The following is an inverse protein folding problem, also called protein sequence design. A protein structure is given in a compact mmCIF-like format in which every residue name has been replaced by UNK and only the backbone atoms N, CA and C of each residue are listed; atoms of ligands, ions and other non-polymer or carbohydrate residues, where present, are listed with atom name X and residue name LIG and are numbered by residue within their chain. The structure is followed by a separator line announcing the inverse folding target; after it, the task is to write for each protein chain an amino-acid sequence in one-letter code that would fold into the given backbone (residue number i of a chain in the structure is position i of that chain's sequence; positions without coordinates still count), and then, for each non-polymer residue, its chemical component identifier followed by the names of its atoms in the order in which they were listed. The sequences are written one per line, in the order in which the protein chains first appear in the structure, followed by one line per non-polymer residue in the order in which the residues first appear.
data_IF_786707704446
#
_entry.id   IF_786707704446
#
_cell.length_a   1.000
_cell.length_b   1.000
_cell.length_c   1.000
_cell.angle_alpha   90.00
_cell.angle_beta   90.00
_cell.angle_gamma   90.00
#
_symmetry.space_group_name_H-M   'P 1'
#
loop_
_entity.id
_entity.type
_entity.pdbx_description
1 polymer ?
#
# COMPACT_ATOMS: atom_id res chain seq x y z
N UNK A 1 -16.39 13.68 -18.70
CA UNK A 1 -14.76 13.24 -18.91
C UNK A 1 -14.27 12.65 -17.76
N UNK A 2 -13.67 11.20 -18.08
CA UNK A 2 -13.08 10.29 -16.74
C UNK A 2 -12.17 11.06 -16.35
N UNK A 3 -11.92 11.09 -14.63
CA UNK A 3 -10.90 12.16 -13.97
C UNK A 3 -9.52 11.21 -14.74
N UNK A 4 -8.50 11.79 -15.12
CA UNK A 4 -7.29 11.70 -15.40
C UNK A 4 -6.24 11.88 -13.82
N UNK A 5 -6.29 10.42 -13.58
CA UNK A 5 -5.62 10.63 -12.18
C UNK A 5 -4.63 11.77 -11.54
N UNK A 6 -4.41 12.08 -10.59
CA UNK A 6 -3.98 12.94 -9.47
C UNK A 6 -2.45 12.62 -9.17
N UNK A 7 -1.38 13.24 -9.09
CA UNK A 7 -0.23 12.81 -9.32
C UNK A 7 0.18 13.28 -7.83
N UNK A 8 0.56 12.84 -6.94
CA UNK A 8 1.38 13.05 -5.34
C UNK A 8 2.34 12.49 -5.09
N UNK A 9 2.94 12.99 -4.18
CA UNK A 9 4.61 12.04 -3.93
C UNK A 9 4.15 11.18 -2.68
N UNK A 10 4.83 10.03 -2.36
CA UNK A 10 4.70 9.13 -1.63
C UNK A 10 5.54 9.67 -0.69
N UNK A 11 4.95 9.81 0.94
CA UNK A 11 5.99 9.95 2.13
C UNK A 11 6.07 8.86 2.58
N UNK A 12 6.67 8.21 2.86
CA UNK A 12 6.86 6.91 3.59
C UNK A 12 6.92 7.24 5.14
N UNK A 13 6.18 6.31 6.09
CA UNK A 13 6.21 6.55 7.67
C UNK A 13 7.23 6.41 8.20
N UNK A 14 7.32 7.19 8.73
CA UNK A 14 8.96 7.17 9.87
C UNK A 14 8.46 7.10 11.04
N UNK A 15 8.96 5.52 11.52
CA UNK A 15 8.57 4.46 12.53
C UNK A 15 8.59 5.47 13.96
N UNK A 16 8.02 5.83 15.26
CA UNK A 16 7.93 5.90 16.01
C UNK A 16 7.83 4.72 17.39
N UNK A 17 8.80 4.77 17.81
CA UNK A 17 8.94 3.89 19.26
C UNK A 17 7.52 4.08 20.21
N UNK A 18 6.37 3.64 20.12
CA UNK A 18 5.37 3.99 21.15
C UNK A 18 4.85 2.87 22.33
N UNK A 19 5.75 1.86 22.44
CA UNK A 19 5.56 0.79 23.05
C UNK A 19 7.08 0.13 23.11
N UNK A 20 6.90 -1.21 23.79
CA UNK A 20 7.95 -2.13 23.64
C UNK A 20 7.58 -3.69 23.47
N UNK A 21 7.89 -4.20 23.25
CA UNK A 21 7.76 -6.31 22.51
C UNK A 21 6.64 -6.75 24.13
N UNK A 22 6.70 -6.03 25.31
CA UNK A 22 6.13 -6.54 25.91
C UNK A 22 4.48 -6.36 25.57
N UNK A 23 4.12 -5.22 24.95
CA UNK A 23 2.68 -4.97 24.67
C UNK A 23 2.25 -6.30 23.39
N UNK A 24 3.34 -6.60 22.60
CA UNK A 24 2.92 -7.43 21.85
C UNK A 24 2.89 -9.00 21.69
N UNK A 25 3.13 -9.22 23.33
CA UNK A 25 3.56 -10.53 23.69
C UNK A 25 2.11 -10.58 24.84
N UNK A 26 1.73 -9.58 25.37
CA UNK A 26 0.63 -9.13 26.35
C UNK A 26 -0.68 -9.32 25.16
N UNK A 27 -1.09 -9.79 23.86
CA UNK A 27 -1.96 -9.87 22.95
C UNK A 27 -2.38 -11.10 23.48
N UNK A 28 -3.67 -11.49 23.36
CA UNK A 28 -5.21 -10.79 23.30
C UNK A 28 -5.44 -9.46 24.32
N UNK A 29 -4.62 -9.18 25.29
CA UNK A 29 -5.24 -8.49 26.34
C UNK A 29 -5.71 -6.95 25.95
N UNK A 30 -7.02 -6.71 26.67
CA UNK A 30 -7.50 -5.36 26.22
C UNK A 30 -6.10 -4.35 25.74
N UNK A 31 -6.03 -3.52 27.01
CA UNK A 31 -5.25 -2.92 27.12
C UNK A 31 -3.79 -2.56 25.55
N UNK A 32 -3.38 -4.19 25.63
CA UNK A 32 -2.59 -4.09 24.55
C UNK A 32 -2.95 -4.50 22.67
N UNK A 33 -4.18 -4.92 23.09
CA UNK A 33 -4.62 -4.79 21.26
C UNK A 33 -5.28 -3.02 20.97
N UNK A 34 -6.27 -2.71 21.54
CA UNK A 34 -5.97 -0.88 21.92
C UNK A 34 -4.99 -0.78 21.34
N UNK A 35 -3.78 -0.49 21.87
CA UNK A 35 -2.52 0.47 21.16
C UNK A 35 -1.82 -0.34 20.26
N UNK A 36 -2.42 -1.75 19.85
CA UNK A 36 -2.01 -1.70 18.91
C UNK A 36 -2.80 -1.60 17.99
N UNK A 37 -3.45 -1.27 17.82
CA UNK A 37 -5.17 -1.45 16.77
C UNK A 37 -4.54 -0.03 16.32
N UNK A 38 -4.65 1.02 17.66
CA UNK A 38 -4.43 2.67 17.32
C UNK A 38 -3.02 2.87 16.18
N UNK A 39 -2.30 2.00 16.65
CA UNK A 39 -0.76 2.21 15.89
C UNK A 39 -1.42 2.12 14.43
N UNK A 40 -1.46 0.82 14.41
CA UNK A 40 -1.89 0.46 13.09
C UNK A 40 -2.49 1.14 11.83
N UNK A 41 -3.98 1.59 12.93
CA UNK A 41 -4.54 2.56 12.08
C UNK A 41 -4.30 3.98 11.82
N UNK A 42 -3.26 4.41 12.92
CA UNK A 42 -2.83 5.76 12.44
C UNK A 42 -1.46 5.48 11.30
N UNK A 43 -0.72 4.56 10.92
CA UNK A 43 0.16 4.19 9.92
C UNK A 43 -0.62 4.20 9.01
N UNK A 44 -1.53 3.35 9.02
CA UNK A 44 -2.32 3.40 7.24
C UNK A 44 -3.45 4.64 7.22
N UNK A 45 -3.63 4.96 8.30
CA UNK A 45 -4.19 6.75 7.70
C UNK A 45 -2.96 7.47 6.91
N UNK A 46 -2.03 7.34 7.17
CA UNK A 46 -0.74 8.26 6.79
C UNK A 46 -0.20 7.77 5.55
N UNK A 47 -0.23 6.60 5.46
CA UNK A 47 0.74 5.99 4.53
C UNK A 47 -0.43 5.07 3.25
N UNK A 48 -1.57 4.64 3.89
CA UNK A 48 -2.31 3.86 3.09
C UNK A 48 -3.07 5.09 1.55
N UNK A 49 -3.54 3.57 0.83
CA UNK A 49 -3.22 2.38 1.03
C UNK A 49 -1.65 1.86 1.09
N UNK A 50 -1.94 0.53 1.62
CA UNK A 50 -0.97 -0.06 2.54
C UNK A 50 -0.84 -1.50 2.59
N UNK A 51 -0.04 -2.11 1.52
CA UNK A 51 -0.63 -3.63 1.76
C UNK A 51 -0.32 -4.27 3.49
N UNK A 52 -0.78 -5.40 3.65
CA UNK A 52 -1.34 -5.91 5.35
C UNK A 52 0.40 -6.06 5.53
N UNK A 53 1.11 -6.70 4.75
CA UNK A 53 2.49 -6.94 5.50
C UNK A 53 3.19 -6.22 5.79
N UNK A 54 3.35 -5.13 5.03
CA UNK A 54 3.68 -3.85 5.07
C UNK A 54 3.80 -3.15 6.71
N UNK A 55 2.42 -2.84 6.51
CA UNK A 55 1.30 -2.23 8.02
C UNK A 55 1.94 -2.85 8.71
N UNK A 56 2.04 -4.35 8.78
CA UNK A 56 2.63 -5.54 10.18
C UNK A 56 3.91 -4.93 10.03
N UNK A 57 5.20 -4.48 9.31
CA UNK A 57 6.25 -4.70 9.82
C UNK A 57 6.42 -3.12 10.79
N UNK A 58 5.68 -2.58 9.50
CA UNK A 58 5.80 -0.50 10.56
C UNK A 58 5.36 -0.58 12.19
N UNK A 59 3.98 -1.72 12.11
CA UNK A 59 3.39 -1.48 13.67
C UNK A 59 4.29 -2.18 14.11
N UNK A 60 4.75 -3.79 14.07
CA UNK A 60 5.57 -3.95 14.92
C UNK A 60 6.85 -3.38 15.36
N UNK A 61 8.18 -2.01 14.51
CA UNK A 61 9.17 -1.90 14.87
C UNK A 61 8.42 -0.40 15.09
N UNK A 62 7.19 -0.01 15.52
CA UNK A 62 6.84 0.82 16.79
C UNK A 62 7.07 0.18 17.90
N UNK A 63 6.84 -1.13 18.26
CA UNK A 63 6.77 -1.72 19.53
C UNK A 63 8.26 -2.17 19.82
N UNK A 64 9.46 -1.61 18.91
CA UNK A 64 10.80 -2.12 19.01
C UNK A 64 11.08 -3.24 17.98
N UNK A 65 10.56 -3.89 17.70
CA UNK A 65 11.08 -4.59 16.86
C UNK A 65 11.81 -4.60 15.27
N UNK A 66 12.79 -5.02 15.32
CA UNK A 66 13.54 -4.98 13.58
C UNK A 66 12.87 -5.00 12.60
N UNK A 67 12.45 -6.44 12.97
CA UNK A 67 12.04 -7.32 12.12
C UNK A 67 10.57 -8.62 12.71
N UNK A 68 9.66 -8.54 12.33
CA UNK A 68 8.74 -8.90 12.82
C UNK A 68 8.44 -9.84 11.94
N UNK A 69 8.47 -11.48 12.40
CA UNK A 69 8.65 -12.83 12.40
C UNK A 69 7.25 -13.33 12.14
N UNK A 70 6.78 -14.42 11.39
CA UNK A 70 6.00 -14.82 11.57
C UNK A 70 4.60 -15.11 12.33
N UNK A 71 5.09 -15.26 13.42
CA UNK A 71 4.29 -15.73 14.93
C UNK A 71 3.61 -14.30 15.62
N UNK A 72 4.66 -13.69 15.59
CA UNK A 72 4.31 -11.94 15.86
C UNK A 72 3.40 -11.30 14.89
N UNK A 73 3.63 -11.43 13.85
CA UNK A 73 2.91 -10.91 12.77
C UNK A 73 1.92 -11.04 12.81
N UNK A 74 1.11 -12.81 12.37
CA UNK A 74 0.01 -13.14 12.43
C UNK A 74 -0.71 -12.82 13.76
N UNK A 75 0.00 -12.13 14.87
CA UNK A 75 -1.17 -11.63 16.21
C UNK A 75 -1.56 -10.46 15.47
N UNK A 76 -0.39 -9.92 15.08
CA UNK A 76 -0.39 -8.30 14.43
C UNK A 76 -1.65 -7.92 13.37
N UNK A 77 -1.29 -9.04 12.76
CA UNK A 77 -2.24 -8.71 11.01
C UNK A 77 -3.74 -9.09 11.88
N UNK A 78 -3.93 -10.14 12.71
CA UNK A 78 -4.95 -10.33 13.45
C UNK A 78 -6.15 -8.84 13.88
N UNK A 79 -4.93 -8.29 14.79
CA UNK A 79 -5.36 -6.99 15.36
C UNK A 79 -5.88 -5.71 14.03
N UNK A 80 -5.16 -6.10 13.27
CA UNK A 80 -5.38 -5.02 11.84
C UNK A 80 -6.91 -5.12 11.56
N UNK A 81 -6.89 -6.86 11.22
CA UNK A 81 -8.19 -7.33 10.55
C UNK A 81 -9.33 -6.91 11.69
N UNK A 82 -9.29 -6.67 12.93
CA UNK A 82 -10.18 -6.53 13.90
C UNK A 82 -10.47 -4.69 13.82
N UNK A 83 -9.56 -4.01 13.23
CA UNK A 83 -9.45 -2.61 13.30
C UNK A 83 -10.75 -1.56 12.97
N UNK A 84 -11.34 -2.51 11.83
CA UNK A 84 -12.81 -1.43 11.49
C UNK A 84 -12.12 -1.03 9.80
N UNK A 85 -10.70 -1.59 9.72
CA UNK A 85 -10.84 -0.96 8.34
C UNK A 85 -10.81 -1.59 6.94
N UNK A 86 -11.09 -1.30 6.22
CA UNK A 86 -11.68 -1.90 4.45
C UNK A 86 -10.02 -2.63 4.25
N UNK A 87 -10.39 -3.87 4.00
CA UNK A 87 -8.87 -4.48 3.00
C UNK A 87 -9.20 -5.11 2.31
N UNK A 88 -9.16 -4.91 0.86
CA UNK A 88 -9.34 -5.21 -0.46
C UNK A 88 -9.15 -6.95 -0.76
N UNK A 89 -9.06 -7.38 -1.67
CA UNK A 89 -9.17 -8.66 -1.87
C UNK A 89 -7.23 -8.85 -2.21
N UNK A 90 -6.76 -7.56 -3.00
CA UNK A 90 -5.08 -7.92 -3.02
C UNK A 90 -4.35 -7.67 -1.60
N UNK A 91 -4.99 -7.55 -0.71
CA UNK A 91 -4.86 -7.22 0.97
C UNK A 91 -4.04 -5.85 1.26
N UNK A 92 -4.35 -4.86 0.63
CA UNK A 92 -4.62 -3.46 0.71
C UNK A 92 -4.85 -2.84 1.86
N UNK A 93 -4.54 -2.44 2.43
CA UNK A 93 -5.33 -1.43 4.24
C UNK A 93 -5.65 -0.38 3.92
N UNK A 94 -6.72 0.07 3.70
CA UNK A 94 -7.07 1.55 3.24
C UNK A 94 -7.42 2.72 4.50
N UNK A 95 -7.42 3.79 4.71
CA UNK A 95 -7.61 4.78 5.21
C UNK A 95 -9.44 4.98 5.49
N UNK A 96 -9.87 5.40 6.68
CA UNK A 96 -11.16 5.17 6.90
C UNK A 96 -11.69 6.18 5.79
N UNK A 97 -11.13 7.59 5.73
CA UNK A 97 -11.61 8.54 4.84
C UNK A 97 -11.27 8.71 3.32
N UNK A 98 -10.21 7.65 2.51
CA UNK A 98 -10.76 7.16 1.55
C UNK A 98 -11.77 5.89 0.95
N UNK A 99 -12.63 6.52 0.05
CA UNK A 99 -13.39 5.23 -1.07
C UNK A 99 -12.82 4.91 -1.90
N UNK A 100 -12.03 2.97 -1.92
CA UNK A 100 -11.34 2.95 -3.02
C UNK A 100 -11.90 3.07 -4.29
N UNK A 101 -13.50 3.09 -4.61
CA UNK A 101 -14.25 2.73 -5.79
C UNK A 101 -14.04 3.99 -6.21
N UNK A 102 -13.66 5.30 -5.90
CA UNK A 102 -13.70 6.68 -6.45
C UNK A 102 -12.30 7.36 -6.15
N UNK A 103 -11.57 6.83 -5.26
CA UNK A 103 -9.71 7.12 -5.22
C UNK A 103 -8.79 7.36 -6.63
N UNK A 104 -8.63 8.31 -7.01
CA UNK A 104 -8.31 8.45 -8.03
C UNK A 104 -6.46 9.55 -7.98
N UNK A 105 -6.12 9.29 -6.92
CA UNK A 105 -4.66 9.40 -6.79
C UNK A 105 -3.47 8.23 -6.68
N UNK A 106 -2.07 8.59 -7.15
CA UNK A 106 -0.96 7.71 -7.58
C UNK A 106 0.37 8.53 -6.78
N UNK A 107 1.28 8.20 -6.19
CA UNK A 107 2.03 8.55 -5.45
C UNK A 107 3.18 7.95 -5.61
N UNK A 108 3.92 8.53 -6.85
CA UNK A 108 5.50 7.72 -7.06
C UNK A 108 6.27 8.74 -5.91
N UNK A 109 7.84 7.22 -5.98
CA UNK A 109 9.03 7.50 -5.25
C UNK A 109 9.72 6.85 -5.85
N UNK A 110 10.90 7.54 -5.79
CA UNK A 110 12.24 6.75 -6.45
C UNK A 110 12.67 5.37 -5.56
N UNK A 111 12.83 5.54 -4.22
CA UNK A 111 13.11 4.85 -3.69
C UNK A 111 12.41 3.39 -3.69
N UNK A 112 13.33 2.05 -3.98
CA UNK A 112 12.88 0.97 -3.83
C UNK A 112 12.36 0.07 -2.46
N UNK A 113 13.75 1.21 -1.88
CA UNK A 113 13.87 0.28 0.12
C UNK A 113 12.66 0.66 0.54
N UNK A 114 11.62 2.17 0.31
CA UNK A 114 10.70 2.96 0.91
C UNK A 114 9.34 1.96 0.80
N UNK A 115 9.17 1.84 -0.21
CA UNK A 115 8.22 0.72 -1.16
C UNK A 115 8.17 0.25 -2.56
N UNK A 116 8.66 -1.41 -2.04
CA UNK A 116 8.60 -2.13 -3.29
C UNK A 116 7.47 -1.88 -4.30
N UNK A 117 7.52 -2.16 -5.66
CA UNK A 117 6.83 -2.29 -6.92
C UNK A 117 5.45 -2.89 -6.22
N UNK A 118 5.64 -3.97 -5.45
CA UNK A 118 4.49 -5.20 -5.13
C UNK A 118 3.83 -4.39 -4.11
N UNK A 119 4.42 -3.58 -3.20
CA UNK A 119 3.61 -2.75 -2.47
C UNK A 119 2.64 -1.44 -2.48
N UNK A 120 3.02 -1.60 -4.28
CA UNK A 120 1.86 -0.17 -4.24
C UNK A 120 0.43 -1.48 -4.95
N UNK A 121 -0.67 -0.58 -4.63
CA UNK A 121 -1.70 -0.72 -4.87
C UNK A 121 -1.79 -0.94 -6.08
N UNK A 122 -2.73 -2.06 -6.51
CA UNK A 122 -3.12 -2.38 -7.84
C UNK A 122 -4.19 -0.79 -8.69
N UNK A 123 -4.93 -0.43 -7.58
CA UNK A 123 -5.98 1.20 -7.68
C UNK A 123 -4.85 1.82 -7.89
N UNK A 124 -3.94 2.32 -7.60
CA UNK A 124 -2.91 3.39 -7.54
C UNK A 124 -2.44 3.12 -9.01
N UNK A 125 -1.77 2.29 -9.46
CA UNK A 125 -0.76 1.73 -10.31
C UNK A 125 -1.85 1.72 -11.75
N UNK A 126 -3.32 1.85 -11.75
CA UNK A 126 -4.43 2.08 -12.45
C UNK A 126 -4.93 3.61 -12.46
N UNK A 127 -4.53 3.92 -11.61
CA UNK A 127 -4.24 6.03 -11.79
C UNK A 127 -3.45 6.32 -12.55
N UNK A 128 -2.53 5.69 -12.02
CA UNK A 128 -0.84 6.47 -12.83
C UNK A 128 -1.37 5.63 -14.25
N UNK A 129 -1.90 5.00 -14.51
CA UNK A 129 -1.99 4.15 -15.93
C UNK A 129 -2.68 5.47 -16.95
N UNK A 130 -3.85 5.55 -15.78
CA UNK A 130 -5.09 6.99 -16.67
C UNK A 130 -4.49 8.21 -16.79
N UNK A 131 -3.22 8.43 -15.83
CA UNK A 131 -3.05 9.99 -15.61
C UNK A 131 -2.20 9.86 -17.54
N UNK A 132 -1.08 8.64 -17.42
CA UNK A 132 0.00 8.48 -19.04
C UNK A 132 -0.90 8.36 -20.12
N UNK A 133 -2.11 7.64 -19.83
CA UNK A 133 -3.19 7.27 -21.14
C UNK A 133 -3.79 8.70 -21.42
N UNK A 134 -4.15 9.54 -20.58
CA UNK A 134 -4.74 10.90 -20.62
C UNK A 134 -3.83 11.89 -21.60
N UNK A 135 -2.41 11.85 -21.35
CA UNK A 135 -1.46 12.22 -21.99
C UNK A 135 -0.59 11.93 -23.37
N UNK A 136 -1.02 10.93 -23.29
CA UNK A 136 -0.47 10.01 -24.29
C UNK A 136 -1.47 8.63 -25.01
N UNK A 137 -2.37 9.48 -25.28
CA UNK A 137 -3.29 8.67 -25.80
C UNK A 137 -2.83 7.27 -27.37
N UNK A 138 -2.00 7.64 -27.98
CA UNK A 138 -1.31 7.06 -28.88
C UNK A 138 -0.59 6.09 -28.18
N UNK A 139 -0.34 5.63 -27.41
CA UNK A 139 0.38 4.32 -26.75
C UNK A 139 -0.35 3.06 -26.75
N UNK A 140 0.56 2.33 -27.12
CA UNK A 140 0.33 0.92 -27.40
C UNK A 140 -0.02 0.37 -25.76
N UNK A 141 -0.28 -0.93 -25.30
CA UNK A 141 -0.17 -1.53 -23.97
C UNK A 141 0.86 -1.63 -23.56
N UNK A 142 1.93 -2.12 -24.50
CA UNK A 142 3.26 -2.05 -23.68
C UNK A 142 4.06 -0.82 -23.74
N UNK A 143 4.06 0.15 -24.55
CA UNK A 143 3.98 1.68 -24.18
C UNK A 143 3.88 2.19 -22.89
N UNK A 144 2.86 2.09 -23.40
CA UNK A 144 1.82 2.16 -21.69
C UNK A 144 2.13 1.71 -20.11
N UNK A 145 2.45 0.44 -20.17
CA UNK A 145 3.23 -0.29 -19.07
C UNK A 145 4.40 0.22 -18.50
N UNK A 146 5.58 0.49 -19.86
CA UNK A 146 6.76 0.79 -19.86
C UNK A 146 6.59 2.40 -18.95
N UNK A 147 5.91 2.82 -19.79
CA UNK A 147 6.04 4.32 -19.18
C UNK A 147 5.06 4.15 -17.45
N UNK A 148 4.02 3.31 -17.20
CA UNK A 148 3.58 3.10 -15.61
C UNK A 148 4.97 3.14 -14.91
N UNK A 149 5.41 2.13 -15.35
CA UNK A 149 7.12 1.76 -14.40
C UNK A 149 7.68 3.19 -14.36
N UNK A 150 7.67 3.46 -15.71
CA UNK A 150 8.79 4.82 -15.62
C UNK A 150 8.05 5.90 -14.36
N UNK A 151 6.89 6.17 -14.22
CA UNK A 151 6.43 7.01 -13.30
C UNK A 151 7.04 6.65 -11.80
N UNK A 152 6.85 5.29 -11.60
CA UNK A 152 7.24 5.01 -10.50
C UNK A 152 8.85 4.64 -9.81
N UNK A 153 9.17 5.11 -11.11
CA UNK A 153 11.01 5.06 -10.85
C UNK A 153 11.61 3.65 -11.02
N UNK A 154 10.80 2.30 -11.64
CA UNK A 154 11.26 1.47 -11.41
C UNK A 154 11.96 1.19 -13.14
N UNK A 155 13.41 0.42 -13.39
CA UNK A 155 13.74 0.01 -14.67
C UNK A 155 13.82 -1.17 -15.14
N UNK A 156 13.79 -1.99 -13.71
CA UNK A 156 13.81 -3.86 -13.84
C UNK A 156 12.36 -4.26 -13.94
N UNK A 157 12.30 -5.23 -14.69
CA UNK A 157 10.69 -6.11 -14.83
C UNK A 157 11.02 -7.40 -14.14
N UNK A 158 11.05 -7.32 -13.57
CA UNK A 158 10.84 -9.35 -12.27
C UNK A 158 9.71 -9.56 -13.12
N UNK A 159 9.71 -11.12 -12.80
CA UNK A 159 8.41 -11.95 -12.93
C UNK A 159 7.04 -11.21 -12.03
N UNK A 160 7.64 -10.88 -10.77
CA UNK A 160 6.65 -10.30 -10.19
C UNK A 160 6.58 -9.10 -10.07
N UNK A 161 7.04 -8.21 -10.43
CA UNK A 161 6.94 -7.23 -11.23
C UNK A 161 5.28 -6.84 -12.46
N UNK A 162 6.12 -7.22 -13.27
CA UNK A 162 5.51 -7.95 -14.58
C UNK A 162 3.92 -8.51 -14.44
N UNK A 163 3.71 -9.16 -13.56
CA UNK A 163 2.71 -10.23 -12.94
C UNK A 163 1.56 -8.93 -12.29
N UNK A 164 2.41 -7.91 -11.36
CA UNK A 164 1.68 -6.96 -10.52
C UNK A 164 1.00 -6.04 -11.46
N UNK A 165 1.89 -5.52 -12.42
CA UNK A 165 1.87 -4.23 -13.38
C UNK A 165 0.36 -5.02 -14.32
N UNK A 166 0.62 -5.76 -14.77
CA UNK A 166 -0.74 -6.46 -15.68
C UNK A 166 -1.74 -6.90 -15.03
N UNK A 167 -2.07 -7.09 -13.76
CA UNK A 167 -3.31 -6.87 -12.61
C UNK A 167 -3.78 -6.01 -12.47
N UNK A 168 -2.90 -4.52 -12.72
CA UNK A 168 -3.16 -3.68 -12.52
C UNK A 168 -3.78 -2.85 -13.69
N UNK A 169 -3.18 -3.19 -14.88
CA UNK A 169 -3.31 -2.66 -16.21
C UNK A 169 -4.97 -3.24 -16.98
N UNK A 170 -5.29 -4.38 -16.34
CA UNK A 170 -6.62 -4.84 -16.72
C UNK A 170 -7.64 -4.37 -16.15
N UNK A 171 -7.27 -3.65 -15.00
CA UNK A 171 -9.00 -3.05 -13.98
C UNK A 171 -8.64 -1.81 -15.19
N UNK A 172 -7.48 -1.22 -15.73
CA UNK A 172 -8.13 0.20 -16.12
C UNK A 172 -8.75 -0.21 -17.94
N UNK A 173 -8.65 -1.81 -18.45
CA UNK A 173 -9.41 -2.09 -19.59
C UNK A 173 -10.85 -2.14 -19.64
N UNK A 174 -11.29 -2.68 -18.28
CA UNK A 174 -12.60 -3.04 -17.30
C UNK A 174 -13.24 -1.75 -17.11
N UNK A 175 -12.38 -0.94 -16.95
CA UNK A 175 -13.23 1.03 -16.43
C UNK A 175 -13.50 1.41 -17.70
N UNK A 176 -13.35 0.91 -18.97
CA UNK A 176 -13.48 1.52 -20.20
C UNK A 176 -14.74 0.96 -20.96
#
# INVERSE_FOLDING_TARGET
MKNPGKRLEFEPWTVVKVGTVDVLDDLPKKAAKEKVRATAVEIATYEGPIHLDRLVQLTGRSFGLQVVKSSRGRKIAYQIQQAGLFIDSDKFVWPREIDPSVWREFRPNDSTADRPFTDISPVEITNAARFVHHRHPDFDAEELAAAVLRVFGRKRRTSAISAHLHGAMKRLSNDS
#
